data_IF_361307560737
#
_entry.id   IF_361307560737
#
_cell.length_a   1.000
_cell.length_b   1.000
_cell.length_c   1.000
_cell.angle_alpha   90.00
_cell.angle_beta   90.00
_cell.angle_gamma   90.00
#
_symmetry.space_group_name_H-M   'P 1'
#
loop_
_entity.id
_entity.type
_entity.pdbx_description
1 polymer ?
#
# COMPACT_ATOMS: atom_id res chain seq x y z
N UNK A 1 -11.91 10.92 -1.59
CA UNK A 1 -12.68 9.64 -1.32
C UNK A 1 -13.82 9.51 -0.21
N UNK A 2 -14.62 8.99 -0.56
CA UNK A 2 -15.78 9.31 0.44
C UNK A 2 -15.50 8.06 1.36
N UNK A 3 -15.54 8.49 2.40
CA UNK A 3 -15.19 8.26 3.95
C UNK A 3 -16.22 7.70 4.32
N UNK A 4 -16.18 6.52 4.87
CA UNK A 4 -17.10 5.20 5.51
C UNK A 4 -17.90 5.65 6.11
N UNK A 5 -19.14 6.04 6.23
CA UNK A 5 -19.94 6.50 7.52
C UNK A 5 -19.96 4.94 8.61
N UNK A 6 -20.29 5.32 9.76
CA UNK A 6 -20.76 4.23 10.69
C UNK A 6 -21.98 3.19 10.14
N UNK A 7 -23.10 3.91 9.46
CA UNK A 7 -23.94 3.50 8.70
C UNK A 7 -23.90 2.55 7.73
N UNK A 8 -22.60 2.86 6.28
CA UNK A 8 -22.14 2.03 5.54
C UNK A 8 -21.37 0.93 5.97
N UNK A 9 -20.67 0.65 7.36
CA UNK A 9 -19.70 -0.37 7.76
C UNK A 9 -20.99 -1.30 8.73
N UNK A 10 -21.91 -0.46 9.16
CA UNK A 10 -22.88 -1.48 9.81
C UNK A 10 -23.97 -2.50 8.81
N UNK A 11 -24.31 -1.47 7.42
CA UNK A 11 -25.20 -2.15 6.73
C UNK A 11 -24.12 -3.06 6.06
N UNK A 12 -22.63 -3.04 5.91
CA UNK A 12 -21.82 -4.37 5.02
C UNK A 12 -21.78 -4.96 5.76
N UNK A 13 -21.79 -5.35 7.36
CA UNK A 13 -21.70 -5.95 8.73
C UNK A 13 -23.19 -7.02 8.45
N UNK A 14 -24.31 -6.38 8.44
CA UNK A 14 -25.21 -7.07 8.39
C UNK A 14 -25.66 -7.73 6.94
N UNK A 15 -24.48 -7.80 5.92
CA UNK A 15 -24.73 -7.95 4.60
C UNK A 15 -23.83 -9.62 5.07
N UNK A 16 -22.93 -9.39 5.78
CA UNK A 16 -22.37 -10.91 6.34
C UNK A 16 -21.43 -11.28 5.19
N UNK A 17 -20.75 -9.84 4.53
CA UNK A 17 -19.41 -10.01 3.97
C UNK A 17 -19.85 -10.28 2.58
N UNK A 18 -21.29 -10.64 1.62
CA UNK A 18 -21.27 -11.34 1.02
C UNK A 18 -21.41 -9.86 -0.39
N UNK A 19 -21.23 -10.54 -1.76
CA UNK A 19 -21.68 -9.30 -2.79
C UNK A 19 -20.39 -8.06 -2.85
N UNK A 20 -19.74 -8.41 -2.43
CA UNK A 20 -18.31 -7.05 -2.55
C UNK A 20 -17.99 -7.41 -3.72
N UNK A 21 -17.92 -6.05 -4.45
CA UNK A 21 -17.04 -6.06 -5.79
C UNK A 21 -15.37 -5.69 -5.54
N UNK A 22 -14.94 -6.60 -6.47
CA UNK A 22 -13.83 -6.04 -6.75
C UNK A 22 -12.84 -4.07 -6.69
N UNK A 23 -12.19 -4.37 -5.88
CA UNK A 23 -11.68 -3.07 -5.40
C UNK A 23 -10.89 -2.70 -6.79
N UNK A 24 -10.36 -3.29 -7.50
CA UNK A 24 -9.64 -3.45 -9.04
C UNK A 24 -10.64 -4.07 -9.77
N UNK A 25 -10.48 -3.30 -11.04
CA UNK A 25 -11.25 -3.32 -12.39
C UNK A 25 -9.90 -3.83 -13.17
N UNK A 26 -9.81 -4.65 -14.46
CA UNK A 26 -9.63 -4.87 -15.57
C UNK A 26 -9.98 -4.09 -16.21
N UNK A 27 -9.85 -2.77 -16.75
CA UNK A 27 -10.75 -1.79 -17.84
C UNK A 27 -10.19 -1.71 -19.39
N UNK A 28 -10.55 -2.20 -20.39
CA UNK A 28 -10.21 -2.19 -21.24
C UNK A 28 -9.07 -1.44 -21.57
N UNK A 29 -8.12 -1.45 -22.03
CA UNK A 29 -7.20 -0.70 -22.41
C UNK A 29 -7.10 0.49 -23.64
N UNK A 30 -6.74 1.76 -22.86
CA UNK A 30 -6.66 3.03 -23.31
C UNK A 30 -5.28 2.86 -24.98
N UNK A 31 -6.23 3.97 -25.93
CA UNK A 31 -5.43 3.88 -26.91
C UNK A 31 -3.39 4.27 -26.74
N UNK A 32 -3.77 5.09 -25.35
CA UNK A 32 -2.43 5.69 -24.81
C UNK A 32 -1.86 5.73 -23.42
N UNK A 33 -0.74 5.52 -22.82
CA UNK A 33 -0.92 5.94 -21.56
C UNK A 33 0.57 7.00 -21.41
N UNK A 34 0.63 7.68 -20.42
CA UNK A 34 1.55 8.61 -19.91
C UNK A 34 2.90 7.84 -19.49
N UNK A 35 2.53 7.02 -18.58
CA UNK A 35 3.39 5.76 -17.97
C UNK A 35 2.55 4.42 -17.47
N UNK A 36 3.74 3.48 -18.19
CA UNK A 36 3.28 2.21 -17.80
C UNK A 36 4.28 1.11 -17.08
N UNK A 37 3.38 0.91 -15.99
CA UNK A 37 4.71 0.17 -14.77
C UNK A 37 3.87 -1.35 -15.13
N UNK A 38 5.23 -2.15 -15.07
CA UNK A 38 5.40 -3.47 -15.22
C UNK A 38 5.39 -4.04 -13.73
N UNK A 39 4.67 -5.01 -13.44
CA UNK A 39 4.52 -5.39 -11.76
C UNK A 39 3.70 -4.83 -11.53
N UNK A 40 2.34 -5.51 -10.92
CA UNK A 40 1.20 -4.83 -9.16
C UNK A 40 1.37 -5.63 -8.20
N UNK A 41 3.03 -5.36 -7.58
CA UNK A 41 3.77 -6.02 -6.59
C UNK A 41 3.39 -4.54 -5.42
N UNK A 42 4.04 -4.12 -4.70
CA UNK A 42 3.69 -3.35 -3.69
C UNK A 42 4.53 -1.93 -4.29
N UNK A 43 5.68 -2.22 -5.02
CA UNK A 43 6.42 -1.12 -5.75
C UNK A 43 5.77 -0.57 -6.78
N UNK A 44 5.36 -1.31 -7.70
CA UNK A 44 4.14 -0.83 -8.73
C UNK A 44 3.18 -0.38 -8.33
N UNK A 45 2.71 -0.61 -7.58
CA UNK A 45 1.27 -0.02 -7.06
C UNK A 45 1.45 1.06 -6.37
N UNK A 46 2.77 1.26 -5.19
CA UNK A 46 3.40 1.99 -4.86
C UNK A 46 3.81 3.59 -6.00
N UNK A 47 4.38 3.00 -6.71
CA UNK A 47 4.84 4.08 -8.19
C UNK A 47 3.78 4.49 -8.58
N UNK A 48 2.62 4.01 -9.01
CA UNK A 48 1.57 4.55 -9.66
C UNK A 48 0.61 5.61 -8.56
N UNK A 49 0.75 4.93 -7.67
CA UNK A 49 0.18 5.94 -6.26
C UNK A 49 0.85 6.99 -6.12
N UNK A 50 2.11 7.58 -6.18
CA UNK A 50 2.73 8.07 -5.63
C UNK A 50 2.86 9.01 -7.17
N UNK A 51 2.87 8.83 -8.20
CA UNK A 51 2.95 9.59 -9.13
C UNK A 51 1.61 10.38 -9.58
N UNK A 52 0.38 9.58 -9.29
CA UNK A 52 -0.62 10.76 -9.11
C UNK A 52 -1.05 11.35 -7.95
N UNK A 53 -0.40 10.95 -6.61
CA UNK A 53 -0.44 12.05 -5.64
C UNK A 53 0.63 13.14 -5.35
N UNK A 54 1.42 13.38 -5.92
CA UNK A 54 3.03 13.91 -5.65
C UNK A 54 3.11 14.66 -7.12
N UNK A 55 2.63 14.09 -8.36
CA UNK A 55 2.48 14.70 -9.68
C UNK A 55 1.85 15.10 -10.48
N UNK A 56 0.68 14.52 -10.24
CA UNK A 56 -0.74 15.04 -11.34
C UNK A 56 -0.31 13.58 -11.90
N UNK A 57 0.16 12.57 -12.27
CA UNK A 57 0.26 11.93 -13.35
C UNK A 57 -0.72 10.86 -13.28
N UNK A 58 -1.54 10.69 -13.83
CA UNK A 58 -3.19 9.67 -13.75
C UNK A 58 -3.31 9.02 -14.83
N UNK A 59 -2.57 9.52 -15.80
CA UNK A 59 -2.96 8.03 -17.35
C UNK A 59 -1.94 7.05 -16.91
N UNK A 60 -1.56 6.48 -15.91
CA UNK A 60 -1.10 5.29 -15.85
C UNK A 60 -1.46 3.85 -16.22
N UNK A 61 -0.53 2.95 -16.72
CA UNK A 61 -1.58 1.73 -16.53
C UNK A 61 -0.43 0.79 -15.85
N UNK A 62 -1.21 -0.25 -15.10
CA UNK A 62 0.16 -1.15 -14.42
C UNK A 62 -0.38 -2.47 -15.22
N UNK A 63 0.67 -3.32 -15.25
CA UNK A 63 0.46 -4.84 -16.12
C UNK A 63 1.08 -5.66 -15.10
N UNK A 64 -0.18 -7.28 -15.02
CA UNK A 64 0.56 -7.91 -14.28
C UNK A 64 0.31 -8.88 -14.71
N UNK A 65 1.29 -10.07 -15.13
CA UNK A 65 1.19 -11.44 -15.80
C UNK A 65 0.26 -12.31 -15.01
N UNK A 66 0.26 -12.21 -13.41
CA UNK A 66 -0.38 -12.83 -12.99
C UNK A 66 -1.62 -12.60 -11.87
N UNK A 67 -1.38 -11.66 -10.61
CA UNK A 67 -2.33 -11.59 -9.97
C UNK A 67 -1.90 -10.41 -8.88
N UNK A 68 -3.08 -9.37 -8.00
CA UNK A 68 -1.98 -8.34 -7.70
C UNK A 68 -1.66 -8.97 -6.54
N UNK A 69 -0.20 -7.92 -6.37
CA UNK A 69 0.63 -8.86 -5.25
C UNK A 69 0.78 -10.18 -5.14
N UNK A 70 0.91 -10.94 -6.50
CA UNK A 70 1.25 -12.45 -6.16
C UNK A 70 2.52 -12.45 -6.28
N UNK A 71 3.50 -11.86 -6.60
CA UNK A 71 4.75 -12.22 -6.23
C UNK A 71 4.90 -11.97 -4.85
N UNK A 72 6.57 -11.28 -4.37
CA UNK A 72 6.90 -11.45 -3.10
C UNK A 72 6.09 -10.53 -1.87
N UNK A 73 5.39 -9.57 -2.87
CA UNK A 73 4.81 -9.11 -1.81
C UNK A 73 3.53 -9.74 -0.68
N UNK A 74 2.90 -10.61 -1.33
CA UNK A 74 2.09 -11.27 -1.03
C UNK A 74 2.74 -12.57 -0.30
N UNK A 75 4.14 -12.71 -0.17
CA UNK A 75 4.63 -13.48 0.35
C UNK A 75 5.84 -13.29 1.31
N UNK A 76 5.87 -12.28 1.72
CA UNK A 76 6.17 -11.47 2.76
C UNK A 76 6.23 -11.95 4.22
N UNK A 77 6.78 -11.60 5.30
CA UNK A 77 6.48 -11.49 6.48
C UNK A 77 5.84 -10.58 7.46
N UNK A 78 5.82 -9.61 6.31
CA UNK A 78 4.64 -8.10 6.88
C UNK A 78 5.78 -7.82 8.02
N UNK A 79 6.72 -7.90 8.30
CA UNK A 79 7.65 -6.94 9.18
C UNK A 79 8.33 -5.91 8.39
N UNK A 80 7.90 -5.01 8.78
CA UNK A 80 9.08 -3.70 8.80
C UNK A 80 9.69 -3.07 9.24
N UNK A 81 11.00 -3.11 9.03
CA UNK A 81 11.99 -2.59 10.11
C UNK A 81 13.12 -1.78 9.28
N UNK A 82 13.64 -0.93 9.85
CA UNK A 82 14.60 0.22 9.66
C UNK A 82 16.53 -0.21 9.77
N UNK A 83 16.63 -1.11 10.65
CA UNK A 83 17.97 -1.36 11.49
C UNK A 83 18.71 -2.26 10.39
N UNK A 84 19.14 -1.59 9.31
CA UNK A 84 19.82 -2.33 8.25
C UNK A 84 21.19 -1.81 8.39
N UNK A 85 22.45 -2.64 8.39
CA UNK A 85 23.71 -2.05 8.62
C UNK A 85 24.27 -1.30 7.70
N UNK A 86 23.98 -1.15 6.36
CA UNK A 86 24.41 -0.36 5.45
C UNK A 86 23.44 1.29 5.80
N UNK A 87 23.98 2.49 6.10
CA UNK A 87 23.78 3.73 5.98
C UNK A 87 22.17 4.04 4.53
N UNK A 88 23.35 3.64 3.65
CA UNK A 88 21.98 4.18 2.59
C UNK A 88 20.84 2.80 2.58
N UNK A 89 21.32 1.80 2.82
CA UNK A 89 19.93 0.91 3.05
C UNK A 89 18.76 1.58 3.95
N UNK A 90 19.09 1.85 5.16
CA UNK A 90 18.65 2.12 6.43
C UNK A 90 18.19 3.41 5.88
N UNK A 91 18.85 4.21 5.33
CA UNK A 91 17.84 5.60 5.07
C UNK A 91 16.56 5.15 4.43
N UNK A 92 16.89 4.48 3.10
CA UNK A 92 15.98 3.85 2.42
C UNK A 92 14.59 3.50 3.39
N UNK A 93 14.82 2.14 4.39
CA UNK A 93 14.11 1.81 4.85
C UNK A 93 13.16 2.90 5.90
N UNK A 94 14.15 3.59 6.68
CA UNK A 94 13.12 4.55 7.27
C UNK A 94 12.01 5.83 6.77
N UNK A 95 12.58 6.03 5.20
CA UNK A 95 11.93 6.76 4.87
C UNK A 95 10.61 5.67 4.24
N UNK A 96 10.56 4.54 3.80
CA UNK A 96 9.57 3.97 3.65
C UNK A 96 8.73 3.92 4.68
N UNK A 97 9.37 3.38 5.78
CA UNK A 97 8.54 3.01 7.34
C UNK A 97 7.66 4.26 7.89
N UNK A 98 8.59 5.74 7.39
CA UNK A 98 7.93 7.00 7.55
C UNK A 98 6.29 6.91 6.57
N UNK A 99 5.94 6.59 5.78
CA UNK A 99 5.64 6.43 4.77
C UNK A 99 4.27 5.71 4.85
N UNK A 100 4.23 4.43 6.12
CA UNK A 100 3.54 3.45 6.30
C UNK A 100 2.57 4.06 7.36
N UNK A 101 3.58 4.87 8.17
CA UNK A 101 2.27 5.69 9.36
C UNK A 101 1.41 6.30 9.18
N UNK A 102 2.01 7.11 7.88
CA UNK A 102 0.48 8.26 7.71
C UNK A 102 -0.65 6.91 6.02
N UNK A 103 -0.03 6.16 6.20
CA UNK A 103 -0.86 5.27 4.92
C UNK A 103 -2.16 5.03 5.40
N UNK A 104 -2.74 5.05 6.54
CA UNK A 104 -3.77 4.70 7.08
C UNK A 104 -5.01 5.66 6.41
N UNK A 105 -4.49 7.25 7.24
CA UNK A 105 -4.65 8.20 6.88
C UNK A 105 -5.39 8.57 5.45
N UNK A 106 -4.28 8.36 4.44
CA UNK A 106 -3.42 8.99 3.55
C UNK A 106 -4.39 7.95 2.58
N UNK A 107 -5.19 6.75 2.46
CA UNK A 107 -5.98 5.89 1.90
C UNK A 107 -7.72 5.60 2.32
N UNK A 108 -7.45 6.47 3.35
CA UNK A 108 -9.03 6.25 4.65
C UNK A 108 -9.10 4.55 4.71
N UNK A 109 -8.42 3.72 5.15
CA UNK A 109 -8.16 2.12 5.18
C UNK A 109 -7.02 2.10 6.19
N UNK A 110 -7.55 1.47 7.17
CA UNK A 110 -6.64 0.78 8.20
C UNK A 110 -5.92 -0.57 7.73
N UNK A 111 -4.48 -0.16 7.23
CA UNK A 111 -3.59 -1.03 6.71
C UNK A 111 -3.19 -1.66 7.99
N UNK A 112 -3.43 -1.65 9.02
CA UNK A 112 -3.33 -2.22 10.31
C UNK A 112 -1.57 -2.49 10.74
N UNK A 113 -0.64 -1.27 9.95
CA UNK A 113 0.50 -1.33 10.66
C UNK A 113 0.31 -0.98 12.31
N UNK A 114 1.38 -1.11 12.89
CA UNK A 114 1.40 -1.41 14.44
C UNK A 114 2.78 -1.18 15.01
N UNK A 115 3.07 0.53 15.14
CA UNK A 115 4.59 0.66 15.57
C UNK A 115 4.78 0.00 17.00
N UNK A 116 4.77 -1.55 16.80
CA UNK A 116 4.97 -1.75 18.37
C UNK A 116 5.97 -2.37 19.28
N UNK A 117 7.31 -1.52 18.45
CA UNK A 117 9.06 -2.10 18.73
C UNK A 117 9.41 -0.79 18.93
N UNK A 118 9.85 -0.06 19.95
CA UNK A 118 10.56 0.90 20.42
C UNK A 118 12.28 -0.07 20.56
N UNK A 119 12.88 -0.32 19.85
CA UNK A 119 13.98 -0.39 20.34
C UNK A 119 14.66 1.02 21.17
N UNK A 120 14.58 0.17 22.60
CA UNK A 120 15.19 0.88 23.45
C UNK A 120 16.57 1.30 23.46
N UNK A 121 17.54 1.04 22.60
CA UNK A 121 19.01 0.97 22.22
C UNK A 121 19.38 1.69 21.42
N UNK A 122 18.15 1.36 20.00
CA UNK A 122 18.82 2.37 19.11
C UNK A 122 17.64 3.65 19.06
N UNK A 123 17.05 4.26 19.52
CA UNK A 123 16.02 4.96 19.64
C UNK A 123 14.66 4.97 18.14
N UNK A 124 15.13 3.59 17.33
CA UNK A 124 13.99 3.53 16.25
C UNK A 124 13.11 2.47 16.16
N UNK A 125 12.05 2.87 16.16
CA UNK A 125 10.71 2.20 16.18
C UNK A 125 10.58 1.08 15.13
N UNK A 126 10.24 -0.11 15.36
CA UNK A 126 10.15 -0.83 14.48
C UNK A 126 8.55 -1.26 13.99
N UNK A 127 8.29 -1.28 13.19
CA UNK A 127 6.72 -1.69 12.85
C UNK A 127 5.90 -2.73 12.50
N UNK A 128 5.04 -3.85 12.37
CA UNK A 128 4.63 -4.78 12.00
C UNK A 128 3.39 -4.42 11.50
N UNK A 129 3.60 -4.86 10.14
CA UNK A 129 1.79 -5.34 9.65
C UNK A 129 1.48 -6.42 9.75
N UNK A 130 -0.03 -6.21 10.57
CA UNK A 130 -1.00 -7.64 10.53
C UNK A 130 -1.81 -7.75 9.74
#
# INVERSE_FOLDING_TARGET
MKRNSVFAVAREAMRQHSGWRRTWANPEPKKSYDVIIIGAGGHGLATAYYLGKNFGITNVAVIEKGWLGGGNTGRNTTIIRSNYLQDPSAAIYEKARSLYEDLSQDLNYNVMFNPTIRDKTTNHPQGILL
#
